data_IF_920217188389
#
_entry.id   IF_920217188389
#
_cell.length_a   1.000
_cell.length_b   1.000
_cell.length_c   1.000
_cell.angle_alpha   90.00
_cell.angle_beta   90.00
_cell.angle_gamma   90.00
#
_symmetry.space_group_name_H-M   'P 1'
#
loop_
_entity.id
_entity.type
_entity.pdbx_description
1 polymer ?
#
# COMPACT_ATOMS: atom_id res chain seq x y z
N UNK A 1 6.63 15.60 7.63
CA UNK A 1 6.24 16.78 7.98
C UNK A 1 7.34 17.96 8.34
N UNK A 2 7.70 17.62 9.75
CA UNK A 2 8.52 18.09 10.44
C UNK A 2 9.52 18.62 9.27
N UNK A 3 10.98 17.09 9.33
CA UNK A 3 11.76 16.94 7.87
C UNK A 3 11.49 17.91 7.35
N UNK A 4 11.05 17.97 6.69
CA UNK A 4 10.66 18.68 5.40
C UNK A 4 10.91 20.10 5.22
N UNK A 5 10.18 20.37 6.48
CA UNK A 5 9.80 21.81 6.64
C UNK A 5 10.91 22.23 7.09
N UNK A 6 11.94 22.10 7.91
CA UNK A 6 12.56 22.25 8.86
C UNK A 6 14.06 22.04 8.98
N UNK A 7 14.20 20.82 7.90
CA UNK A 7 15.94 20.17 7.53
C UNK A 7 15.97 20.12 5.64
N UNK A 8 14.59 20.14 5.12
CA UNK A 8 14.97 20.51 3.55
C UNK A 8 14.42 21.67 3.38
N UNK A 9 14.11 22.69 3.88
CA UNK A 9 13.70 24.05 3.90
C UNK A 9 12.49 24.20 2.71
N UNK A 10 11.65 23.06 2.64
CA UNK A 10 10.35 23.02 1.92
C UNK A 10 9.30 23.70 2.03
N UNK A 11 8.16 24.11 0.91
CA UNK A 11 7.16 24.26 1.05
C UNK A 11 6.21 23.20 1.04
N UNK A 12 4.84 23.71 1.86
CA UNK A 12 3.61 23.11 1.57
C UNK A 12 3.09 22.81 0.32
N UNK A 13 2.99 21.30 0.19
CA UNK A 13 2.63 21.13 -1.57
C UNK A 13 1.37 20.44 -1.62
N UNK A 14 0.41 20.75 -2.37
CA UNK A 14 -0.84 19.71 -2.53
C UNK A 14 -1.00 18.95 -3.33
N UNK A 15 0.95 18.96 -4.01
CA UNK A 15 0.94 17.65 -5.19
C UNK A 15 -0.03 17.67 -6.44
N UNK A 16 -0.85 18.68 -6.72
CA UNK A 16 -1.43 18.68 -7.30
C UNK A 16 -1.75 17.85 -8.99
N UNK A 17 -2.15 16.80 -9.14
CA UNK A 17 -1.50 16.35 -10.34
C UNK A 17 -2.03 16.68 -11.99
N UNK A 18 -0.44 17.39 -12.13
CA UNK A 18 0.09 18.34 -13.57
C UNK A 18 -0.21 17.52 -14.97
N UNK A 19 0.15 16.11 -14.83
CA UNK A 19 0.70 15.56 -15.41
C UNK A 19 -0.38 13.98 -16.87
N UNK A 20 -1.80 14.60 -15.83
CA UNK A 20 -2.56 12.96 -16.17
C UNK A 20 -1.95 11.66 -14.70
N UNK A 21 -2.26 10.66 -15.46
CA UNK A 21 -2.34 9.62 -15.24
C UNK A 21 -3.53 9.02 -14.57
N UNK A 22 -4.21 9.55 -14.66
CA UNK A 22 -5.64 8.95 -13.78
C UNK A 22 -5.95 7.46 -14.75
N UNK A 23 -6.47 7.21 -15.60
CA UNK A 23 -6.30 6.25 -16.30
C UNK A 23 -5.41 5.36 -16.25
N UNK A 24 -3.95 5.59 -16.19
CA UNK A 24 -3.01 4.32 -15.89
C UNK A 24 -2.80 4.09 -14.58
N UNK A 25 -3.46 5.12 -13.51
CA UNK A 25 -3.70 4.50 -12.44
C UNK A 25 -4.89 3.16 -12.12
N UNK A 26 -5.66 4.06 -12.47
CA UNK A 26 -6.84 3.20 -12.54
C UNK A 26 -6.99 1.74 -13.44
N UNK A 27 -6.06 1.56 -14.34
CA UNK A 27 -5.88 0.62 -14.87
C UNK A 27 -4.79 -0.29 -14.14
N UNK A 28 -3.80 0.26 -13.90
CA UNK A 28 -3.00 -0.11 -12.56
C UNK A 28 -3.61 -0.71 -11.38
N UNK A 29 -4.39 -0.21 -10.92
CA UNK A 29 -5.10 -0.50 -9.47
C UNK A 29 -6.27 -1.97 -9.55
N UNK A 30 -6.92 -1.78 -10.98
CA UNK A 30 -7.70 -2.80 -11.04
C UNK A 30 -6.67 -4.26 -11.60
N UNK A 31 -6.00 -3.46 -12.47
CA UNK A 31 -4.91 -5.25 -13.17
C UNK A 31 -3.94 -6.10 -11.32
N UNK A 32 -3.51 -4.43 -10.64
CA UNK A 32 -3.09 -5.28 -9.35
C UNK A 32 -4.37 -6.17 -8.81
N UNK A 33 -5.54 -5.89 -8.38
CA UNK A 33 -6.49 -6.57 -7.74
C UNK A 33 -6.70 -7.88 -8.01
N UNK A 34 -7.01 -7.93 -9.91
CA UNK A 34 -7.22 -9.33 -10.14
C UNK A 34 -6.08 -10.13 -9.47
N UNK A 35 -4.63 -9.22 -9.86
CA UNK A 35 -3.86 -10.62 -9.51
C UNK A 35 -4.22 -10.98 -7.70
N UNK A 36 -4.28 -9.70 -6.66
CA UNK A 36 -5.07 -10.27 -5.53
C UNK A 36 -5.71 -11.21 -5.20
N UNK A 37 -6.97 -10.84 -5.80
CA UNK A 37 -8.41 -12.15 -6.09
C UNK A 37 -7.45 -13.14 -6.28
N UNK A 38 -7.26 -13.33 -7.74
CA UNK A 38 -6.66 -14.47 -8.28
C UNK A 38 -5.71 -15.35 -7.15
N UNK A 39 -4.71 -14.55 -6.61
CA UNK A 39 -3.93 -15.18 -5.52
C UNK A 39 -4.48 -15.47 -4.39
N UNK A 40 -5.94 -15.19 -3.83
CA UNK A 40 -6.59 -15.26 -3.19
C UNK A 40 -7.82 -16.83 -3.10
N UNK A 41 -8.29 -16.59 -4.44
CA UNK A 41 -8.54 -17.63 -4.80
C UNK A 41 -8.04 -19.26 -5.15
N UNK A 42 -6.80 -18.99 -5.20
CA UNK A 42 -5.98 -20.03 -5.66
C UNK A 42 -5.12 -20.46 -4.14
N UNK A 43 -5.23 -19.92 -3.01
CA UNK A 43 -3.89 -19.83 -2.34
C UNK A 43 -5.11 -19.72 -0.64
N UNK A 44 -6.53 -19.43 -0.44
CA UNK A 44 -6.47 -18.61 0.17
C UNK A 44 -7.54 -19.83 1.21
N UNK A 45 -7.31 -21.14 0.77
CA UNK A 45 -7.89 -22.08 1.82
C UNK A 45 -6.58 -22.75 2.25
N UNK A 46 -5.66 -22.29 1.93
CA UNK A 46 -4.25 -22.47 3.28
C UNK A 46 -4.17 -21.25 4.02
N UNK A 47 -4.77 -20.22 4.10
CA UNK A 47 -4.97 -19.12 5.28
C UNK A 47 -5.74 -19.80 6.48
N UNK A 48 -4.88 -19.69 7.64
CA UNK A 48 -5.58 -19.71 9.27
C UNK A 48 -6.67 -18.64 9.77
N UNK A 49 -8.39 -18.87 8.43
CA UNK A 49 -8.41 -18.06 9.49
C UNK A 49 -9.13 -17.48 10.93
N UNK A 50 -8.41 -18.78 11.88
CA UNK A 50 -8.98 -18.67 13.67
C UNK A 50 -7.35 -17.52 13.74
N UNK A 51 -6.25 -17.92 13.06
CA UNK A 51 -4.89 -17.10 13.39
C UNK A 51 -5.58 -15.40 13.31
N UNK A 52 -6.20 -15.20 11.70
CA UNK A 52 -6.68 -14.13 11.22
C UNK A 52 -7.08 -13.05 12.41
N UNK A 53 -8.11 -13.74 12.70
CA UNK A 53 -9.21 -13.87 13.21
C UNK A 53 -8.62 -12.92 15.11
N UNK A 54 -8.19 -13.82 15.88
CA UNK A 54 -7.01 -13.89 17.03
C UNK A 54 -6.70 -12.86 16.98
N UNK A 55 -5.84 -12.70 15.97
CA UNK A 55 -4.90 -11.14 15.46
C UNK A 55 -5.95 -9.78 15.46
N UNK A 56 -6.91 -9.89 14.87
CA UNK A 56 -7.91 -8.83 14.93
C UNK A 56 -9.21 -8.62 15.76
N UNK A 57 -9.07 -9.61 17.18
CA UNK A 57 -10.33 -9.30 17.91
C UNK A 57 -9.60 -8.46 19.08
N UNK A 58 -8.29 -8.51 19.27
CA UNK A 58 -8.06 -7.20 20.44
C UNK A 58 -7.88 -5.90 20.16
N UNK A 59 -8.03 -5.75 18.37
CA UNK A 59 -8.39 -4.42 18.35
C UNK A 59 -9.94 -3.88 17.44
N UNK A 60 -10.56 -4.94 17.97
CA UNK A 60 -12.04 -4.93 17.81
C UNK A 60 -12.53 -5.11 16.33
N UNK A 61 -11.82 -5.74 14.81
CA UNK A 61 -11.94 -5.80 13.66
C UNK A 61 -12.86 -6.82 13.73
N UNK A 62 -13.30 -7.94 14.43
CA UNK A 62 -14.42 -8.71 14.24
C UNK A 62 -15.82 -7.89 14.21
N UNK A 63 -16.32 -7.03 15.06
CA UNK A 63 -17.35 -6.27 14.84
C UNK A 63 -17.69 -5.56 13.66
N UNK A 64 -18.68 -5.78 12.91
CA UNK A 64 -19.23 -5.91 11.54
C UNK A 64 -18.82 -4.35 11.24
N UNK A 65 -19.22 -3.68 11.94
CA UNK A 65 -19.87 -1.92 12.08
C UNK A 65 -17.89 -1.22 12.21
N UNK A 66 -17.30 -1.69 13.34
CA UNK A 66 -16.31 -1.41 13.27
C UNK A 66 -15.33 -1.58 12.28
N UNK A 67 -15.16 -2.85 11.88
CA UNK A 67 -14.75 -3.26 10.18
C UNK A 67 -15.06 -2.35 9.26
N UNK A 68 -16.48 -1.98 8.72
CA UNK A 68 -16.50 -0.97 7.53
C UNK A 68 -16.39 0.08 7.96
N UNK A 69 -15.93 0.78 9.17
CA UNK A 69 -15.57 2.62 9.59
C UNK A 69 -13.89 2.33 9.58
N UNK A 70 -13.38 1.32 10.08
CA UNK A 70 -12.43 0.99 9.71
C UNK A 70 -11.80 0.62 8.57
N UNK A 71 -12.24 0.37 7.33
CA UNK A 71 -12.11 -0.13 6.45
C UNK A 71 -11.99 0.90 5.39
N UNK A 72 -13.11 1.89 5.48
CA UNK A 72 -12.96 3.30 4.78
C UNK A 72 -12.07 4.16 5.36
N UNK A 73 -11.41 4.21 6.68
CA UNK A 73 -10.35 4.90 6.90
C UNK A 73 -8.84 4.28 6.43
N UNK A 74 -9.23 2.81 6.20
CA UNK A 74 -8.10 2.55 5.43
C UNK A 74 -7.71 2.91 3.81
N UNK A 75 -8.83 2.87 3.46
CA UNK A 75 -9.11 2.63 2.23
C UNK A 75 -8.78 4.73 1.68
N UNK A 76 -9.13 5.42 2.72
CA UNK A 76 -9.75 7.17 2.44
C UNK A 76 -8.32 8.02 2.77
N UNK A 77 -8.35 7.27 3.93
CA UNK A 77 -7.00 8.24 4.96
C UNK A 77 -5.86 7.30 5.22
N UNK A 78 -5.88 6.40 5.42
CA UNK A 78 -4.86 5.75 5.62
C UNK A 78 -3.91 5.51 4.40
N UNK A 79 -4.65 5.06 3.27
CA UNK A 79 -3.69 5.13 1.68
C UNK A 79 -2.98 6.07 1.86
N UNK A 80 -4.23 7.54 1.33
CA UNK A 80 -3.51 8.80 1.28
C UNK A 80 -1.96 9.33 1.91
N UNK A 81 -1.76 8.79 3.48
CA UNK A 81 -0.42 8.91 4.30
C UNK A 81 0.68 7.82 4.14
N UNK A 82 -0.20 7.08 3.78
CA UNK A 82 1.26 5.80 3.05
C UNK A 82 1.77 6.21 2.08
N UNK A 83 1.12 6.74 0.78
CA UNK A 83 1.47 7.55 -0.51
C UNK A 83 2.81 8.83 0.12
N UNK A 84 1.93 9.67 1.25
CA UNK A 84 2.65 10.91 1.48
C UNK A 84 4.25 10.24 2.34
N UNK A 85 4.43 9.41 2.87
CA UNK A 85 5.43 8.59 3.65
C UNK A 85 6.02 8.65 2.16
N UNK A 86 5.84 6.74 1.68
CA UNK A 86 6.38 6.00 0.90
C UNK A 86 6.76 6.75 -0.30
N UNK A 87 5.83 7.30 -1.07
CA UNK A 87 6.21 8.12 -2.55
C UNK A 87 6.88 9.50 -2.26
N UNK A 88 5.99 10.75 -1.54
CA UNK A 88 6.73 11.81 -1.48
C UNK A 88 7.61 11.76 -0.71
N UNK A 89 7.83 11.16 0.41
CA UNK A 89 8.83 11.51 1.51
C UNK A 89 9.85 10.50 1.19
N UNK A 90 9.75 8.89 0.83
CA UNK A 90 10.53 8.13 0.93
C UNK A 90 11.34 8.26 -0.49
N UNK A 91 10.42 8.39 -2.10
CA UNK A 91 11.13 8.79 -3.07
C UNK A 91 12.07 9.73 -3.27
N UNK A 92 11.54 10.86 -2.72
CA UNK A 92 12.42 12.27 -2.95
C UNK A 92 13.72 11.80 -2.40
N UNK A 93 13.69 11.14 -1.16
CA UNK A 93 14.94 10.64 -0.37
C UNK A 93 15.44 9.73 -1.12
N UNK A 94 14.83 8.62 -1.93
CA UNK A 94 15.82 7.81 -2.48
C UNK A 94 16.36 8.42 -3.53
N UNK A 95 15.71 9.47 -4.38
CA UNK A 95 16.41 10.49 -5.31
C UNK A 95 17.07 10.57 -5.14
N UNK A 96 17.64 11.63 -3.82
CA UNK A 96 18.91 12.49 -3.32
C UNK A 96 20.23 11.14 -3.30
N UNK A 97 19.44 9.82 -2.73
CA UNK A 97 20.59 8.94 -2.41
C UNK A 97 21.21 8.15 -3.33
N UNK A 98 20.45 7.95 -4.47
CA UNK A 98 20.93 6.51 -5.65
C UNK A 98 20.67 7.56 -6.99
N UNK A 99 19.82 8.77 -7.24
CA UNK A 99 19.77 9.32 -8.14
C UNK A 99 18.03 8.94 -8.94
N UNK A 100 17.77 9.57 -10.13
CA UNK A 100 16.56 9.81 -10.09
C UNK A 100 15.99 8.64 -10.97
N UNK A 101 14.76 8.34 -10.71
CA UNK A 101 14.52 7.53 -12.11
C UNK A 101 14.05 5.26 -11.15
N UNK A 102 14.61 4.49 -11.55
CA UNK A 102 14.37 3.38 -11.32
C UNK A 102 15.22 3.05 -10.40
N UNK A 103 16.67 3.45 -9.81
CA UNK A 103 17.18 3.14 -8.88
C UNK A 103 16.24 3.62 -7.53
N UNK A 104 15.92 4.92 -7.67
CA UNK A 104 14.79 5.38 -6.62
C UNK A 104 13.64 4.62 -5.81
N UNK A 105 13.11 4.21 -7.25
CA UNK A 105 11.77 3.39 -6.99
C UNK A 105 12.26 2.35 -6.60
N UNK A 106 12.82 1.36 -6.62
CA UNK A 106 13.60 0.06 -5.90
C UNK A 106 13.74 0.73 -4.76
N UNK A 107 14.76 1.57 -4.20
CA UNK A 107 15.16 1.87 -2.95
C UNK A 107 13.78 2.16 -2.06
N UNK A 108 12.77 3.32 -2.44
CA UNK A 108 11.34 2.90 -1.96
C UNK A 108 10.90 1.61 -2.14
N UNK A 109 10.54 1.09 -2.76
CA UNK A 109 10.07 -0.43 -2.61
C UNK A 109 10.28 -1.05 -2.13
N UNK A 110 11.83 -1.23 -1.37
CA UNK A 110 12.12 -2.18 -1.10
C UNK A 110 11.94 -1.30 1.03
N UNK A 111 12.25 -0.18 0.98
CA UNK A 111 11.50 0.01 2.31
C UNK A 111 10.02 -0.06 2.74
N UNK A 112 8.90 0.12 1.61
CA UNK A 112 7.89 -0.24 1.82
C UNK A 112 7.33 -1.54 2.07
N UNK A 113 8.30 -2.70 1.40
CA UNK A 113 8.06 -3.91 1.39
C UNK A 113 8.59 -4.93 2.90
N UNK A 114 9.57 -4.16 3.52
CA UNK A 114 10.31 -4.42 4.69
C UNK A 114 9.44 -3.70 5.98
N UNK A 115 8.80 -2.68 5.41
CA UNK A 115 7.46 -2.11 6.80
C UNK A 115 6.16 -3.19 6.71
N UNK A 116 6.00 -3.84 5.82
CA UNK A 116 4.89 -4.82 5.58
C UNK A 116 5.10 -6.33 5.54
N UNK A 117 6.49 -6.53 5.48
CA UNK A 117 6.23 -8.19 5.83
C UNK A 117 6.78 -8.12 7.36
N UNK A 118 7.40 -7.49 8.10
CA UNK A 118 7.07 -7.36 9.56
C UNK A 118 5.58 -7.09 9.95
N UNK A 119 5.03 -6.08 9.35
CA UNK A 119 3.35 -6.07 9.54
C UNK A 119 2.36 -7.36 9.30
N UNK A 120 2.95 -8.00 8.54
CA UNK A 120 1.90 -9.56 8.29
C UNK A 120 2.86 -10.45 9.23
N UNK A 121 3.56 -10.49 9.42
CA UNK A 121 4.31 -10.64 10.55
C UNK A 121 3.73 -11.21 11.86
N UNK A 122 3.54 -9.89 12.20
CA UNK A 122 2.92 -9.72 13.42
C UNK A 122 1.49 -9.81 13.61
N UNK A 123 0.61 -9.74 12.09
CA UNK A 123 -0.96 -10.51 11.97
C UNK A 123 -0.47 -11.87 12.11
N UNK A 124 0.34 -12.40 12.26
CA UNK A 124 0.20 -13.81 12.32
C UNK A 124 -0.05 -14.58 10.79
N UNK A 125 0.83 -13.70 10.01
CA UNK A 125 1.00 -14.61 8.15
C UNK A 125 1.65 -15.77 8.73
N UNK A 126 1.73 -16.96 7.92
CA UNK A 126 2.89 -17.93 7.96
C UNK A 126 3.94 -17.29 7.14
N UNK A 127 4.95 -18.09 7.45
CA UNK A 127 6.48 -17.61 6.15
C UNK A 127 6.40 -17.64 4.85
N UNK A 128 5.41 -18.47 4.37
CA UNK A 128 5.56 -18.75 3.14
C UNK A 128 4.50 -17.82 2.79
N UNK A 129 3.13 -17.45 3.24
CA UNK A 129 2.57 -16.82 2.48
C UNK A 129 2.80 -14.70 2.87
N UNK A 130 3.46 -14.62 4.36
CA UNK A 130 4.43 -13.48 4.67
C UNK A 130 5.36 -13.24 3.47
N UNK A 131 5.96 -14.85 2.42
CA UNK A 131 6.97 -14.26 1.62
C UNK A 131 6.39 -13.63 0.14
N UNK A 132 5.31 -14.31 -0.17
CA UNK A 132 4.38 -14.85 -1.08
C UNK A 132 3.55 -13.14 -1.86
N UNK A 133 3.05 -12.52 -0.19
CA UNK A 133 2.47 -11.03 0.05
C UNK A 133 3.88 -9.96 -0.42
N UNK A 134 5.14 -10.89 0.07
CA UNK A 134 5.66 -9.74 0.23
C UNK A 134 6.29 -9.58 -1.03
N UNK A 135 6.61 -10.38 -2.16
CA UNK A 135 7.10 -10.16 -3.18
C UNK A 135 5.96 -9.26 -3.94
N UNK A 136 4.56 -9.42 -4.02
CA UNK A 136 3.58 -8.76 -4.34
C UNK A 136 3.73 -7.26 -3.91
N UNK A 137 3.65 -7.30 -2.71
CA UNK A 137 3.89 -5.72 -2.42
C UNK A 137 5.18 -5.06 -2.73
N UNK A 138 6.43 -5.64 -2.71
CA UNK A 138 7.47 -4.78 -3.40
C UNK A 138 6.59 -4.37 -4.84
N UNK A 139 6.51 -5.30 -5.75
CA UNK A 139 6.14 -5.17 -6.91
C UNK A 139 5.20 -4.05 -7.08
N UNK A 140 4.52 -4.31 -6.14
CA UNK A 140 2.73 -3.15 -6.00
C UNK A 140 3.58 -1.59 -5.55
N UNK A 141 4.64 -1.94 -4.66
CA UNK A 141 5.16 -0.85 -4.18
C UNK A 141 6.18 0.04 -5.02
N UNK A 142 6.85 -0.98 -5.84
CA UNK A 142 7.51 -0.38 -7.11
C UNK A 142 6.63 0.04 -7.92
N UNK A 143 5.65 -0.41 -8.13
CA UNK A 143 4.37 0.55 -9.51
C UNK A 143 3.83 1.84 -8.96
N UNK A 144 3.74 1.57 -7.18
CA UNK A 144 3.33 3.02 -7.10
C UNK A 144 4.11 3.73 -7.09
N UNK A 145 5.62 3.78 -6.64
CA UNK A 145 6.63 4.18 -7.18
C UNK A 145 6.97 5.09 -8.30
N UNK A 146 6.36 3.88 -9.55
CA UNK A 146 6.70 4.55 -10.50
C UNK A 146 5.49 5.44 -11.24
N UNK A 147 4.46 5.52 -10.85
CA UNK A 147 3.47 6.25 -10.76
C UNK A 147 3.70 7.54 -10.28
N UNK A 148 4.58 7.59 -8.90
CA UNK A 148 4.97 8.98 -8.46
C UNK A 148 5.97 9.61 -9.41
N UNK A 149 6.71 8.99 -9.70
CA UNK A 149 8.03 9.64 -10.21
C UNK A 149 8.00 10.03 -11.71
N UNK A 150 6.96 8.91 -12.23
CA UNK A 150 6.01 9.66 -13.95
C UNK A 150 5.45 10.66 -13.93
N UNK A 151 4.70 11.16 -12.51
CA UNK A 151 3.09 12.25 -12.69
C UNK A 151 3.57 13.11 -11.86
N UNK A 152 4.75 12.52 -10.78
CA UNK A 152 5.06 13.89 -9.56
C UNK A 152 3.73 14.52 -9.07
N UNK A 153 2.94 13.00 -8.90
CA UNK A 153 1.93 13.70 -7.64
C UNK A 153 1.38 11.95 -7.07
N UNK A 154 1.27 12.51 -5.84
CA UNK A 154 0.77 11.52 -4.32
C UNK A 154 -0.78 11.01 -4.78
N UNK A 155 -1.58 11.72 -5.87
CA UNK A 155 -2.91 11.31 -6.24
C UNK A 155 -2.67 10.18 -7.24
N UNK A 156 -2.24 10.57 -8.05
CA UNK A 156 -1.80 9.43 -8.44
C UNK A 156 -1.42 7.68 -8.58
N UNK A 157 -0.47 7.81 -7.87
CA UNK A 157 -0.62 6.39 -6.90
C UNK A 157 -1.64 5.84 -6.09
N UNK A 158 -1.60 7.17 -5.16
CA UNK A 158 -3.29 6.73 -4.30
C UNK A 158 -4.49 6.58 -4.65
N UNK A 159 -4.67 6.98 -5.99
CA UNK A 159 -6.08 5.98 -7.04
C UNK A 159 -5.59 4.41 -7.00
N UNK A 160 -4.40 4.26 -7.66
CA UNK A 160 -4.57 2.87 -7.69
C UNK A 160 -4.29 1.90 -6.43
N UNK A 161 -3.82 2.58 -5.68
CA UNK A 161 -3.90 1.95 -3.84
C UNK A 161 -4.78 1.69 -3.34
N UNK A 162 -5.58 2.99 -3.27
CA UNK A 162 -7.32 3.38 -2.84
C UNK A 162 -8.09 1.73 -3.74
N UNK A 163 -7.88 1.37 -4.53
CA UNK A 163 -8.29 0.34 -5.55
C UNK A 163 -7.87 -0.81 -4.97
N UNK A 164 -6.88 -0.79 -4.55
CA UNK A 164 -6.12 -2.47 -4.15
C UNK A 164 -6.40 -2.88 -2.63
N UNK A 165 -6.88 -1.28 -1.57
CA UNK A 165 -7.48 -1.65 -0.28
C UNK A 165 -8.73 -2.26 -0.65
N UNK A 166 -9.73 -1.73 -1.72
CA UNK A 166 -10.89 -2.25 -1.98
C UNK A 166 -10.80 -3.43 -2.30
N UNK A 167 -10.11 -3.96 -2.81
CA UNK A 167 -10.03 -6.12 -3.20
C UNK A 167 -9.10 -6.67 -1.39
N UNK A 168 -8.46 -6.21 -1.03
CA UNK A 168 -7.84 -6.72 0.13
C UNK A 168 -8.62 -6.89 1.74
N UNK A 169 -9.39 -5.55 1.61
CA UNK A 169 -10.68 -5.45 2.98
C UNK A 169 -11.96 -6.43 2.42
N UNK A 170 -11.82 -6.48 1.05
CA UNK A 170 -13.20 -7.02 0.01
C UNK A 170 -12.91 -8.88 1.31
N UNK A 171 -11.29 -8.78 0.88
CA UNK A 171 -11.31 -10.46 0.71
C UNK A 171 -11.07 -10.59 2.32
N UNK A 172 -10.83 -9.67 3.37
CA UNK A 172 -10.48 -9.74 4.44
C UNK A 172 -12.13 -9.85 5.05
N UNK A 173 -13.35 -9.44 4.43
CA UNK A 173 -14.32 -9.22 5.20
C UNK A 173 -15.12 -10.52 4.61
N UNK A 174 -14.40 -11.19 3.79
CA UNK A 174 -15.23 -12.71 3.41
C UNK A 174 -14.60 -13.41 4.08
N UNK A 175 -13.20 -13.26 4.47
CA UNK A 175 -12.92 -14.34 5.52
C UNK A 175 -13.65 -14.27 6.91
N UNK A 176 -13.46 -13.16 7.47
CA UNK A 176 -14.09 -13.37 8.65
C UNK A 176 -15.24 -12.67 9.17
N UNK A 177 -16.36 -12.99 7.89
CA UNK A 177 -17.75 -12.92 8.04
C UNK A 177 -18.52 -13.81 6.94
#
# INVERSE_FOLDING_TARGET
LIWFLKVDGGNLSWSTPRQGGYWMSVGLGFAMSVVMISAWLLLGDAIDANLLSSALEPVGLLDPKVYFFATLYWILINSLLEEYVFRWFLVIKSEELVGEGTPAVLLSALIFVVHHTVALAIFGFPWWANLISSVGLFIGGAIFSWLYVRYRSVWIPYIAHAICDIAVFGIGAIILF
#
